data_IF_778444321884
#
_entry.id   IF_778444321884
#
_cell.length_a   1.000
_cell.length_b   1.000
_cell.length_c   1.000
_cell.angle_alpha   90.00
_cell.angle_beta   90.00
_cell.angle_gamma   90.00
#
_symmetry.space_group_name_H-M   'P 1'
#
loop_
_entity.id
_entity.type
_entity.pdbx_description
1 polymer ?
#
# COMPACT_ATOMS: atom_id res chain seq x y z
N UNK A 1 13.00 -24.79 -2.43
CA UNK A 1 12.46 -24.20 -0.56
C UNK A 1 11.58 -23.54 -1.23
N UNK A 2 10.33 -24.05 -0.53
CA UNK A 2 8.50 -22.98 -0.77
C UNK A 2 9.42 -21.56 -0.40
N UNK A 3 9.45 -20.32 -0.79
CA UNK A 3 9.00 -19.27 -0.33
C UNK A 3 8.17 -19.04 0.15
N UNK A 4 8.03 -19.13 1.69
CA UNK A 4 7.39 -18.81 2.76
C UNK A 4 6.91 -17.39 3.03
N UNK A 5 6.85 -16.30 2.19
CA UNK A 5 6.27 -15.17 1.94
C UNK A 5 6.88 -14.37 3.26
N UNK A 6 7.91 -14.35 4.08
CA UNK A 6 8.43 -14.15 4.90
C UNK A 6 9.81 -12.91 4.35
N UNK A 7 10.48 -11.78 4.33
CA UNK A 7 11.22 -11.53 3.87
C UNK A 7 11.90 -10.95 5.18
N UNK A 8 10.96 -10.31 6.07
CA UNK A 8 11.80 -10.21 7.55
C UNK A 8 11.25 -10.41 8.18
N UNK A 9 12.34 -10.27 9.54
CA UNK A 9 11.91 -10.58 10.87
C UNK A 9 12.50 -9.65 11.86
N UNK A 10 11.77 -8.94 12.19
CA UNK A 10 11.80 -7.35 13.46
C UNK A 10 11.36 -8.02 14.70
N UNK A 11 12.21 -8.01 15.66
CA UNK A 11 12.09 -8.10 17.34
C UNK A 11 12.57 -7.06 18.13
N UNK A 12 11.54 -6.77 18.67
CA UNK A 12 12.06 -5.96 19.78
C UNK A 12 12.79 -6.30 21.22
N UNK A 13 13.86 -5.69 21.22
CA UNK A 13 14.77 -6.27 22.38
C UNK A 13 14.22 -6.12 23.86
N UNK A 14 13.30 -5.24 24.02
CA UNK A 14 12.75 -5.34 25.13
C UNK A 14 11.31 -6.03 25.44
N UNK A 15 10.58 -6.29 24.92
CA UNK A 15 9.49 -7.28 25.09
C UNK A 15 9.34 -8.66 24.59
N UNK A 16 10.85 -8.64 23.75
CA UNK A 16 10.70 -10.15 22.97
C UNK A 16 10.36 -10.52 21.89
N UNK A 17 9.10 -9.85 21.55
CA UNK A 17 8.25 -10.12 20.55
C UNK A 17 8.69 -10.20 18.73
N UNK A 18 8.79 -10.56 18.10
CA UNK A 18 8.89 -10.61 17.06
C UNK A 18 7.69 -10.60 16.00
N UNK A 19 7.93 -9.57 14.85
CA UNK A 19 6.47 -9.73 13.46
C UNK A 19 7.56 -9.72 12.36
N UNK A 20 6.70 -10.83 11.55
CA UNK A 20 7.28 -10.93 10.05
C UNK A 20 6.98 -10.16 9.57
N UNK A 21 7.45 -9.75 8.11
CA UNK A 21 7.17 -8.89 7.09
C UNK A 21 7.50 -9.60 5.81
N UNK A 22 6.36 -9.30 4.78
CA UNK A 22 6.44 -9.19 3.39
C UNK A 22 6.72 -7.96 3.28
N UNK A 23 7.52 -7.67 2.06
CA UNK A 23 8.17 -6.90 0.92
C UNK A 23 7.58 -6.85 -0.32
N UNK A 24 6.45 -5.98 -0.96
CA UNK A 24 6.28 -6.25 -2.20
C UNK A 24 6.41 -4.28 -3.09
N UNK A 25 7.75 -4.57 -3.90
CA UNK A 25 7.92 -3.86 -4.60
C UNK A 25 7.40 -3.42 -5.49
N UNK A 26 7.08 -2.50 -6.38
CA UNK A 26 6.61 -1.98 -6.99
C UNK A 26 7.47 -1.30 -8.51
N UNK A 27 7.42 -1.53 -9.48
CA UNK A 27 8.30 -1.25 -10.65
C UNK A 27 7.43 0.37 -10.95
N UNK A 28 8.12 1.40 -10.77
CA UNK A 28 7.51 2.92 -11.19
C UNK A 28 6.86 2.73 -12.30
N UNK A 29 5.61 2.95 -11.39
CA UNK A 29 4.52 3.34 -12.94
C UNK A 29 4.29 4.92 -12.74
N UNK A 30 5.06 5.75 -13.78
CA UNK A 30 4.63 6.89 -14.20
C UNK A 30 3.19 6.87 -14.67
N UNK A 31 2.92 7.39 -14.25
CA UNK A 31 1.20 7.77 -15.63
C UNK A 31 1.77 8.68 -16.48
N UNK A 32 1.66 8.10 -18.01
CA UNK A 32 2.53 9.38 -19.12
C UNK A 32 1.49 10.20 -19.68
N UNK A 33 -0.24 10.28 -18.42
CA UNK A 33 -0.95 11.69 -18.85
C UNK A 33 -1.89 11.88 -17.74
N UNK A 34 -1.05 13.24 -17.44
CA UNK A 34 -1.84 13.65 -16.41
C UNK A 34 -2.53 13.43 -15.41
N UNK A 35 -1.43 13.30 -14.44
CA UNK A 35 -1.52 13.05 -13.03
C UNK A 35 -2.09 14.45 -12.55
N UNK A 36 -2.61 14.13 -11.80
CA UNK A 36 -2.90 15.62 -10.67
C UNK A 36 -2.00 16.32 -10.31
N UNK A 37 -1.93 17.39 -10.42
CA UNK A 37 -0.92 18.15 -9.82
C UNK A 37 -0.76 17.80 -8.48
N UNK A 38 0.78 17.44 -7.68
CA UNK A 38 0.54 17.15 -6.75
C UNK A 38 1.23 15.60 -6.67
N UNK A 39 1.34 14.83 -7.63
CA UNK A 39 1.68 13.60 -7.98
C UNK A 39 3.32 13.48 -7.37
N UNK A 40 3.66 12.29 -6.08
CA UNK A 40 4.65 12.25 -6.06
C UNK A 40 5.38 10.66 -6.48
N UNK A 41 4.34 9.87 -6.11
CA UNK A 41 5.08 8.18 -6.42
C UNK A 41 3.61 7.39 -6.34
N UNK A 42 4.05 6.21 -7.31
CA UNK A 42 3.21 5.25 -7.64
C UNK A 42 3.54 4.12 -7.98
N UNK A 43 2.77 3.31 -7.06
CA UNK A 43 2.97 1.79 -7.80
C UNK A 43 2.08 0.83 -8.10
N UNK A 44 1.73 0.05 -9.05
CA UNK A 44 1.11 -1.32 -9.62
C UNK A 44 1.76 -2.33 -8.77
N UNK A 45 0.29 -3.43 -8.14
CA UNK A 45 0.42 -4.71 -7.82
C UNK A 45 -0.81 -5.45 -8.50
N UNK A 46 -0.18 -6.76 -8.76
CA UNK A 46 -1.24 -7.82 -9.03
C UNK A 46 -0.99 -8.70 -7.97
N UNK A 47 -1.80 -8.77 -7.14
CA UNK A 47 -2.24 -10.26 -6.60
C UNK A 47 -3.03 -11.09 -6.71
N UNK A 48 -2.62 -12.05 -6.01
CA UNK A 48 -3.86 -13.34 -5.69
C UNK A 48 -4.31 -13.58 -4.68
N UNK A 49 -5.78 -13.56 -4.53
CA UNK A 49 -6.40 -13.55 -3.35
C UNK A 49 -6.35 -14.58 -2.60
N UNK A 50 -5.82 -15.81 -3.26
CA UNK A 50 -5.31 -16.92 -2.30
C UNK A 50 -3.91 -16.82 -1.40
N UNK A 51 -3.07 -15.86 -2.19
CA UNK A 51 -1.59 -15.59 -1.48
C UNK A 51 -1.71 -14.92 -0.70
N UNK A 52 -2.73 -13.79 -0.43
CA UNK A 52 -2.76 -12.48 0.26
C UNK A 52 -3.59 -13.56 1.50
N UNK A 53 -4.40 -14.50 2.06
CA UNK A 53 -5.41 -15.14 2.71
C UNK A 53 -4.46 -16.19 3.30
N UNK A 54 -3.53 -16.96 2.40
CA UNK A 54 -2.40 -17.56 3.02
C UNK A 54 -0.66 -17.18 3.59
N UNK A 55 -0.96 -15.81 3.22
CA UNK A 55 -0.08 -15.36 4.23
C UNK A 55 0.23 -15.59 5.60
N UNK A 56 1.75 -15.42 5.81
CA UNK A 56 2.06 -16.35 7.17
C UNK A 56 2.84 -14.52 7.78
N UNK A 57 2.78 -13.75 7.17
CA UNK A 57 3.47 -12.39 7.54
C UNK A 57 2.69 -11.71 7.91
N UNK A 58 3.09 -11.31 9.14
CA UNK A 58 2.17 -10.21 10.40
C UNK A 58 1.79 -8.95 9.27
N UNK A 59 2.76 -8.62 8.72
CA UNK A 59 2.74 -6.83 7.90
C UNK A 59 3.09 -7.34 6.40
N UNK A 60 2.58 -6.52 5.64
CA UNK A 60 2.57 -6.33 4.00
C UNK A 60 3.49 -5.11 4.04
N UNK A 61 4.74 -4.83 3.71
CA UNK A 61 5.05 -3.02 3.23
C UNK A 61 5.41 -2.89 1.70
N UNK A 62 4.21 -2.55 1.35
CA UNK A 62 4.65 -1.81 -0.40
C UNK A 62 5.60 -1.17 -0.56
N UNK A 63 5.99 -1.01 -1.64
CA UNK A 63 7.05 0.01 -1.42
C UNK A 63 6.78 0.68 -2.96
N UNK A 64 6.64 2.17 -2.48
CA UNK A 64 6.04 3.25 -3.92
C UNK A 64 7.35 3.87 -3.94
N UNK A 65 8.01 3.74 -5.34
CA UNK A 65 9.29 4.36 -5.74
C UNK A 65 9.02 5.40 -6.70
N UNK A 66 9.25 6.39 -6.40
CA UNK A 66 9.28 7.62 -7.48
C UNK A 66 10.90 7.97 -7.89
N UNK A 67 10.71 7.99 -9.67
CA UNK A 67 12.24 8.39 -9.72
C UNK A 67 12.33 9.89 -10.37
N UNK A 68 11.08 10.44 -10.68
CA UNK A 68 10.92 11.25 -11.12
C UNK A 68 11.34 13.00 -10.95
N UNK A 69 11.58 13.46 -9.54
CA UNK A 69 11.73 14.69 -9.41
C UNK A 69 12.78 14.55 -8.03
N UNK A 70 12.47 13.57 -7.12
CA UNK A 70 13.63 13.71 -5.99
C UNK A 70 13.14 11.93 -5.57
N UNK A 71 14.31 11.61 -5.60
CA UNK A 71 14.16 9.87 -5.11
C UNK A 71 13.97 10.06 -3.59
N UNK A 72 12.70 9.85 -3.49
CA UNK A 72 11.52 9.64 -2.18
C UNK A 72 10.62 8.16 -2.49
N UNK A 73 11.41 7.75 -1.53
CA UNK A 73 10.59 5.98 -1.08
C UNK A 73 9.50 6.04 -0.41
N UNK A 74 8.15 5.88 -0.63
CA UNK A 74 7.19 6.02 0.09
C UNK A 74 6.78 4.63 0.39
N UNK A 75 5.92 3.91 1.58
CA UNK A 75 5.71 2.90 2.04
C UNK A 75 4.56 2.57 2.70
N UNK A 76 3.27 1.33 2.29
CA UNK A 76 2.33 1.19 2.69
C UNK A 76 2.58 0.07 3.87
N UNK A 77 2.29 -0.10 5.19
CA UNK A 77 2.49 -0.91 5.98
C UNK A 77 1.03 -1.47 6.54
N UNK A 78 0.63 -2.86 5.88
CA UNK A 78 -0.78 -3.33 5.90
C UNK A 78 -0.92 -4.62 6.32
N UNK A 79 -1.44 -4.57 7.53
CA UNK A 79 -2.14 -6.60 7.72
C UNK A 79 -2.55 -7.61 6.46
N UNK A 80 -2.11 -8.18 5.86
CA UNK A 80 -3.07 -9.11 4.59
C UNK A 80 -4.27 -9.10 4.86
N UNK A 81 -4.86 -9.11 6.02
CA UNK A 81 -6.48 -9.27 5.87
C UNK A 81 -7.18 -8.21 6.21
N UNK A 82 -6.45 -6.96 5.91
CA UNK A 82 -7.14 -5.89 6.01
C UNK A 82 -6.98 -5.34 4.15
N UNK A 83 -5.79 -5.77 3.74
CA UNK A 83 -5.39 -5.71 2.35
C UNK A 83 -6.36 -5.96 1.01
N UNK A 84 -6.33 -7.65 2.01
CA UNK A 84 -7.48 -8.33 1.05
C UNK A 84 -9.11 -7.79 1.08
N UNK A 85 -9.83 -7.33 2.32
CA UNK A 85 -10.84 -6.83 2.52
C UNK A 85 -11.47 -5.55 1.87
N UNK A 86 -10.26 -4.90 1.74
CA UNK A 86 -9.75 -3.34 1.12
C UNK A 86 -10.38 -3.44 -0.54
N UNK A 87 -9.36 -4.54 -1.15
CA UNK A 87 -9.21 -4.97 -2.35
C UNK A 87 -10.35 -5.42 -2.74
N UNK A 88 -10.76 -6.46 -1.94
CA UNK A 88 -12.34 -6.76 -2.55
C UNK A 88 -13.15 -6.26 -2.79
N UNK A 89 -13.33 -4.79 -1.85
CA UNK A 89 -14.25 -4.05 -1.34
C UNK A 89 -14.47 -3.14 -2.91
N UNK A 90 -13.39 -3.75 -3.18
CA UNK A 90 -13.15 -2.51 -4.94
C UNK A 90 -13.57 -3.34 -6.08
N UNK A 91 -13.07 -4.50 -5.83
CA UNK A 91 -12.76 -5.00 -6.73
C UNK A 91 -14.06 -6.88 -7.23
N UNK A 92 -15.08 -6.82 -5.74
CA UNK A 92 -15.81 -7.88 -5.70
C UNK A 92 -15.03 -8.82 -5.02
N UNK A 93 -15.87 -9.51 -4.09
CA UNK A 93 -15.06 -10.89 -3.15
C UNK A 93 -15.14 -12.10 -3.72
N UNK A 94 -15.46 -12.48 -5.13
CA UNK A 94 -14.93 -13.51 -6.00
C UNK A 94 -13.59 -13.48 -6.73
N UNK A 95 -13.13 -12.12 -6.64
CA UNK A 95 -12.11 -11.59 -7.58
C UNK A 95 -10.74 -12.44 -7.39
N UNK A 96 -10.24 -13.27 -7.66
CA UNK A 96 -9.31 -14.32 -7.51
C UNK A 96 -7.68 -13.48 -7.89
N UNK A 97 -7.75 -12.70 -8.70
CA UNK A 97 -6.60 -11.57 -9.07
C UNK A 97 -7.49 -9.71 -8.68
N UNK A 98 -6.40 -9.38 -7.66
CA UNK A 98 -6.48 -8.13 -6.74
C UNK A 98 -5.81 -7.14 -7.88
N UNK A 99 -6.02 -6.97 -8.84
CA UNK A 99 -5.47 -5.81 -9.02
C UNK A 99 -5.67 -3.74 -8.50
N UNK A 100 -3.86 -3.55 -8.47
CA UNK A 100 -4.34 -2.19 -7.58
C UNK A 100 -3.53 -0.98 -8.03
N UNK A 101 -3.51 -0.01 -8.23
CA UNK A 101 -3.09 1.03 -8.24
C UNK A 101 -3.00 2.25 -7.40
N UNK A 102 -1.61 2.26 -5.93
CA UNK A 102 -1.43 3.02 -5.43
C UNK A 102 -0.79 4.50 -5.86
N UNK A 103 -1.27 5.85 -5.41
CA UNK A 103 -0.32 6.89 -5.76
C UNK A 103 -0.65 7.81 -4.79
N UNK A 104 0.83 8.13 -4.82
CA UNK A 104 0.40 9.23 -3.44
C UNK A 104 0.51 10.65 -3.84
N UNK A 105 -0.32 11.90 -3.31
CA UNK A 105 0.05 12.92 -3.70
C UNK A 105 -0.16 13.62 -2.56
N UNK A 106 0.30 14.84 -2.60
CA UNK A 106 0.86 16.04 -1.96
C UNK A 106 -0.31 17.03 -2.77
N UNK A 107 -1.77 17.31 -1.06
CA UNK A 107 -2.72 18.25 -1.02
C UNK A 107 -2.30 19.42 -0.42
N UNK A 108 -2.26 20.85 -0.35
CA UNK A 108 -1.72 21.59 0.59
C UNK A 108 -0.43 20.65 1.46
N UNK A 109 -0.74 20.84 2.07
CA UNK A 109 -0.05 20.40 3.94
C UNK A 109 0.35 19.12 4.22
N UNK A 110 -0.47 18.05 3.52
CA UNK A 110 -1.25 16.67 3.56
C UNK A 110 -0.68 15.80 2.05
N UNK A 111 -0.19 14.77 3.03
CA UNK A 111 -0.44 14.09 2.22
C UNK A 111 -1.04 12.71 1.96
N UNK A 112 -1.40 12.15 0.93
CA UNK A 112 -2.66 11.20 0.49
C UNK A 112 -2.50 9.77 -0.21
N UNK A 113 -2.46 8.75 0.54
CA UNK A 113 -2.40 7.98 -0.73
C UNK A 113 -4.10 7.22 -1.14
N UNK A 114 -4.13 7.18 -2.35
CA UNK A 114 -5.02 6.98 -3.03
C UNK A 114 -5.27 5.58 -4.06
N UNK A 115 -6.16 4.62 -4.22
CA UNK A 115 -6.35 3.67 -5.35
C UNK A 115 -7.07 4.12 -6.14
N UNK A 116 -6.26 4.23 -7.31
CA UNK A 116 -6.33 5.20 -8.57
C UNK A 116 -7.55 3.77 -9.53
N UNK A 117 -6.94 3.00 -9.62
CA UNK A 117 -7.64 1.73 -10.62
C UNK A 117 -8.73 2.56 -11.15
N UNK A 118 -9.36 2.10 -12.36
CA UNK A 118 -10.78 2.56 -12.65
C UNK A 118 -11.47 3.81 -12.15
N UNK A 119 -10.70 5.00 -11.74
CA UNK A 119 -10.86 6.22 -11.41
C UNK A 119 -10.89 7.14 -12.69
N UNK A 120 -11.82 8.16 -13.21
CA UNK A 120 -11.95 8.72 -14.07
C UNK A 120 -10.82 9.78 -13.53
N UNK A 121 -10.07 10.98 -14.56
CA UNK A 121 -9.52 11.77 -14.10
C UNK A 121 -10.03 12.86 -13.72
N UNK A 122 -11.15 13.07 -13.46
CA UNK A 122 -12.60 14.10 -12.69
C UNK A 122 -12.21 13.48 -11.59
N UNK A 123 -11.89 12.56 -10.70
CA UNK A 123 -12.53 11.80 -9.91
C UNK A 123 -10.84 11.94 -9.00
N UNK A 124 -10.25 11.80 -9.52
CA UNK A 124 -8.77 11.84 -9.22
C UNK A 124 -8.33 12.89 -8.84
N UNK A 125 -9.17 14.41 -9.67
CA UNK A 125 -9.00 16.03 -9.26
C UNK A 125 -9.75 16.03 -8.16
N UNK A 126 -10.43 15.32 -7.72
CA UNK A 126 -11.29 15.77 -6.39
C UNK A 126 -11.40 14.85 -5.30
N UNK A 127 -9.66 14.72 -4.61
CA UNK A 127 -9.32 14.08 -3.35
C UNK A 127 -10.29 14.07 -2.46
N UNK A 128 -10.98 15.00 -2.34
CA UNK A 128 -12.35 15.12 -1.09
C UNK A 128 -13.05 14.53 -0.84
N UNK A 129 -13.29 13.97 -2.29
CA UNK A 129 -14.68 13.34 -2.73
C UNK A 129 -14.43 11.77 -2.81
N UNK A 130 -13.51 11.00 -2.26
CA UNK A 130 -12.68 9.82 -2.52
C UNK A 130 -13.74 8.73 -1.84
N UNK A 131 -14.03 8.26 -2.38
CA UNK A 131 -14.97 6.90 -1.13
C UNK A 131 -13.71 6.14 -0.32
N UNK A 132 -14.03 6.27 0.83
CA UNK A 132 -13.07 5.69 1.94
C UNK A 132 -12.59 4.48 1.71
N UNK A 133 -12.82 3.40 1.10
CA UNK A 133 -12.37 2.30 0.19
C UNK A 133 -11.25 2.26 0.06
N UNK A 134 -10.67 3.56 -1.16
CA UNK A 134 -10.01 3.87 -1.88
C UNK A 134 -8.74 4.90 -0.88
N UNK A 135 -8.81 5.21 0.43
CA UNK A 135 -8.11 6.21 0.90
C UNK A 135 -7.33 4.61 2.04
N UNK A 136 -5.97 4.97 1.23
CA UNK A 136 -4.80 4.30 2.00
C UNK A 136 -3.91 4.84 2.73
N UNK A 137 -4.31 6.76 3.29
CA UNK A 137 -3.63 7.13 3.64
C UNK A 137 -2.98 6.83 4.89
N UNK A 138 -4.01 6.01 5.52
CA UNK A 138 -3.81 5.80 7.49
C UNK A 138 -2.75 4.13 7.12
N UNK A 139 -2.15 4.09 6.13
CA UNK A 139 -1.56 2.84 6.46
C UNK A 139 0.02 4.01 5.30
N UNK A 140 0.07 4.97 4.99
CA UNK A 140 1.07 5.34 4.71
C UNK A 140 2.18 5.99 5.98
N UNK A 141 3.45 6.00 5.40
CA UNK A 141 4.50 6.19 5.91
C UNK A 141 4.51 6.94 7.49
N UNK A 142 5.29 6.79 8.18
CA UNK A 142 4.73 6.75 10.25
C UNK A 142 4.07 6.16 11.05
N UNK A 143 3.70 5.38 10.03
CA UNK A 143 2.95 4.05 10.76
C UNK A 143 3.90 2.89 11.15
N UNK A 144 4.81 2.94 10.45
CA UNK A 144 5.97 1.62 11.28
C UNK A 144 5.81 1.40 12.88
N UNK A 145 5.72 2.72 13.40
CA UNK A 145 5.24 2.74 14.81
C UNK A 145 4.44 1.94 15.38
N UNK A 146 2.79 1.37 14.51
CA UNK A 146 2.30 0.74 14.63
C UNK A 146 2.35 -0.82 14.17
N UNK A 147 3.22 -1.01 14.01
CA UNK A 147 4.22 -2.64 14.50
C UNK A 147 4.59 -2.63 15.46
N UNK A 148 5.14 -1.48 16.26
CA UNK A 148 5.75 -1.61 17.37
C UNK A 148 4.48 -1.45 18.68
N UNK A 149 3.51 -0.62 18.02
CA UNK A 149 2.43 -0.54 19.05
C UNK A 149 1.79 -1.65 20.10
N UNK A 150 1.70 -2.47 19.04
CA UNK A 150 1.31 -3.94 19.00
C UNK A 150 2.41 -4.97 20.12
N UNK A 151 3.40 -4.22 20.53
CA UNK A 151 4.80 -4.75 21.54
C UNK A 151 4.63 -4.14 23.05
N UNK A 152 4.02 -3.00 23.76
CA UNK A 152 3.79 -3.26 24.91
C UNK A 152 2.77 -4.38 26.26
#
# INVERSE_FOLDING_TARGET
TKDIGVDLLVSCKKSKNTSTIQVKFSKDYNIPHGGKDGFLAGGWWQFKSDKILQSTANYWVLVLYSAAKTVKTYYIVIKPAILLRRLQSLRGDEAKTLNTYLQVYKEGNCIKCIETRQMKKAEIQCLNKIDKKRDFTEFLDGKLDKIFEDWD
#
